data_IF_541240618085
#
_entry.id   IF_541240618085
#
_cell.length_a   1.000
_cell.length_b   1.000
_cell.length_c   1.000
_cell.angle_alpha   90.00
_cell.angle_beta   90.00
_cell.angle_gamma   90.00
#
_symmetry.space_group_name_H-M   'P 1'
#
loop_
_entity.id
_entity.type
_entity.pdbx_description
1 polymer ?
#
# COMPACT_ATOMS: atom_id res chain seq x y z
N UNK A 1 -19.77 -5.03 -4.50
CA UNK A 1 -18.82 -4.33 -3.85
C UNK A 1 -19.12 -3.00 -3.24
N UNK A 2 -18.93 -2.35 -2.14
CA UNK A 2 -18.81 -1.44 -1.61
C UNK A 2 -18.42 -0.46 -2.30
N UNK A 3 -18.89 0.89 -2.81
CA UNK A 3 -18.00 2.00 -3.55
C UNK A 3 -18.08 3.19 -2.33
N UNK A 4 -17.26 3.78 -2.39
CA UNK A 4 -16.27 4.51 -1.74
C UNK A 4 -16.46 6.31 -2.36
N UNK A 5 -16.23 7.10 -1.67
CA UNK A 5 -17.04 8.43 -2.21
C UNK A 5 -15.90 9.23 -2.01
N UNK A 6 -14.88 9.41 -3.12
CA UNK A 6 -13.93 11.05 -2.64
C UNK A 6 -14.17 12.19 -2.80
N UNK A 7 -14.02 13.07 -2.02
CA UNK A 7 -14.27 14.57 -2.32
C UNK A 7 -13.19 14.99 -2.62
N UNK A 8 -12.65 15.61 -3.76
CA UNK A 8 -11.39 16.62 -3.77
C UNK A 8 -11.88 17.92 -4.30
N UNK A 9 -11.37 18.71 -3.78
CA UNK A 9 -10.58 20.20 -4.37
C UNK A 9 -10.02 20.44 -5.64
N UNK A 10 -10.33 21.00 -6.43
CA UNK A 10 -9.79 21.24 -7.84
C UNK A 10 -9.91 22.40 -8.06
N UNK A 11 -9.09 23.09 -9.15
CA UNK A 11 -8.76 24.58 -9.44
C UNK A 11 -9.80 24.50 -10.74
N UNK A 12 -10.70 25.53 -10.78
CA UNK A 12 -11.94 25.49 -12.01
C UNK A 12 -11.56 24.75 -13.48
N UNK A 13 -10.29 25.24 -13.83
CA UNK A 13 -9.69 25.10 -14.96
C UNK A 13 -9.62 23.37 -15.28
N UNK A 14 -9.01 22.93 -13.97
CA UNK A 14 -8.84 21.24 -14.09
C UNK A 14 -10.20 20.99 -14.13
N UNK A 15 -11.50 21.29 -13.17
CA UNK A 15 -12.83 20.48 -13.66
C UNK A 15 -13.27 20.86 -15.06
N UNK A 16 -12.95 22.41 -15.71
CA UNK A 16 -13.38 22.37 -16.96
C UNK A 16 -12.88 21.39 -17.90
N UNK A 17 -11.68 21.09 -17.93
CA UNK A 17 -10.89 20.19 -19.21
C UNK A 17 -11.56 18.72 -18.59
N UNK A 18 -11.63 18.07 -17.64
CA UNK A 18 -12.01 17.05 -16.99
C UNK A 18 -14.10 16.80 -17.94
N UNK A 19 -14.70 17.99 -17.28
CA UNK A 19 -15.98 18.05 -18.06
C UNK A 19 -16.04 18.10 -19.57
N UNK A 20 -14.96 18.79 -20.34
CA UNK A 20 -14.80 18.90 -21.73
C UNK A 20 -14.77 17.17 -22.06
N UNK A 21 -13.33 16.41 -21.30
CA UNK A 21 -12.94 15.13 -21.68
C UNK A 21 -14.37 14.19 -21.53
N UNK A 22 -14.68 14.45 -20.80
CA UNK A 22 -16.47 13.57 -20.13
C UNK A 22 -17.52 13.70 -20.93
N UNK A 23 -17.90 14.76 -21.45
CA UNK A 23 -18.68 14.91 -22.72
C UNK A 23 -18.32 14.58 -24.04
N UNK A 24 -16.92 14.54 -24.50
CA UNK A 24 -16.24 14.04 -25.65
C UNK A 24 -16.86 12.61 -25.52
N UNK A 25 -15.70 11.94 -24.13
CA UNK A 25 -16.31 10.16 -24.10
C UNK A 25 -17.78 9.95 -23.86
N UNK A 26 -18.09 10.56 -24.27
CA UNK A 26 -20.57 10.28 -23.33
C UNK A 26 -19.87 9.89 -22.27
N UNK A 27 -19.22 9.96 -21.21
CA UNK A 27 -18.98 9.40 -20.00
C UNK A 27 -18.96 10.52 -18.51
N UNK A 28 -19.38 9.99 -17.65
CA UNK A 28 -19.26 10.51 -16.07
C UNK A 28 -17.93 11.09 -15.66
N UNK A 29 -18.04 12.52 -15.08
CA UNK A 29 -16.89 12.88 -14.99
C UNK A 29 -16.01 12.07 -13.59
N UNK A 30 -16.93 11.33 -13.00
CA UNK A 30 -16.46 10.46 -12.06
C UNK A 30 -15.97 9.42 -12.78
N UNK A 31 -16.07 8.65 -13.82
CA UNK A 31 -15.84 7.41 -14.59
C UNK A 31 -14.45 8.16 -14.95
N UNK A 32 -14.03 9.03 -15.53
CA UNK A 32 -12.87 9.82 -16.36
C UNK A 32 -12.09 9.52 -15.14
N UNK A 33 -12.38 10.84 -13.94
CA UNK A 33 -11.08 10.41 -12.78
C UNK A 33 -11.23 9.28 -12.13
N UNK A 34 -11.67 8.37 -12.55
CA UNK A 34 -11.34 7.02 -11.60
C UNK A 34 -10.44 6.26 -12.17
N UNK A 35 -10.29 6.43 -13.64
CA UNK A 35 -9.44 6.02 -14.82
C UNK A 35 -7.78 6.69 -14.83
N UNK A 36 -8.21 7.74 -14.24
CA UNK A 36 -6.87 8.54 -14.22
C UNK A 36 -6.52 8.12 -13.14
N UNK A 37 -7.13 8.27 -11.54
CA UNK A 37 -6.82 7.93 -10.25
C UNK A 37 -6.10 6.59 -10.11
N UNK A 38 -6.82 5.17 -11.05
CA UNK A 38 -6.09 4.11 -10.93
C UNK A 38 -5.08 4.17 -11.86
N UNK A 39 -4.65 5.05 -13.20
CA UNK A 39 -3.11 4.80 -13.76
C UNK A 39 -2.18 5.47 -12.85
N UNK A 40 -2.63 6.67 -12.03
CA UNK A 40 -1.54 7.09 -11.20
C UNK A 40 -1.39 6.46 -9.98
N UNK A 41 -2.78 5.54 -9.67
CA UNK A 41 -2.08 4.63 -8.21
C UNK A 41 -0.88 3.34 -9.02
N UNK A 42 -1.16 3.09 -10.36
CA UNK A 42 0.08 2.26 -10.78
C UNK A 42 0.58 2.58 -11.35
N UNK A 43 1.21 4.02 -12.15
CA UNK A 43 2.19 4.65 -11.94
C UNK A 43 3.19 5.71 -9.83
N UNK A 44 2.17 5.59 -9.37
CA UNK A 44 2.89 5.27 -8.33
C UNK A 44 3.38 3.97 -7.92
N UNK A 45 4.82 3.49 -8.46
CA UNK A 45 5.46 2.42 -8.23
C UNK A 45 5.60 1.73 -6.80
N UNK A 46 4.97 0.69 -6.04
CA UNK A 46 4.70 0.51 -5.05
C UNK A 46 5.39 1.18 -4.33
N UNK A 47 4.55 1.96 -2.88
CA UNK A 47 4.91 2.94 -1.89
C UNK A 47 6.62 1.75 -1.76
N UNK A 48 7.17 2.82 -0.84
CA UNK A 48 8.33 2.25 -0.61
C UNK A 48 8.54 0.94 0.24
N UNK A 49 7.56 1.00 1.25
CA UNK A 49 6.77 0.05 1.96
C UNK A 49 6.59 -1.02 0.98
N UNK A 50 5.63 -1.22 0.72
CA UNK A 50 5.08 -2.54 -0.55
C UNK A 50 6.39 -2.93 -1.26
N UNK A 51 7.19 -1.96 -1.42
CA UNK A 51 8.19 -2.45 -2.81
C UNK A 51 9.36 -3.05 -1.64
N UNK A 52 9.47 -2.54 -0.30
CA UNK A 52 10.50 -3.68 0.62
C UNK A 52 9.72 -4.79 0.98
N UNK A 53 8.14 -4.21 1.47
CA UNK A 53 8.01 -5.83 1.55
C UNK A 53 7.80 -6.71 0.28
N UNK A 54 7.61 -6.22 -0.56
CA UNK A 54 8.01 -7.67 -1.81
C UNK A 54 9.47 -7.73 -2.35
N UNK A 55 9.82 -6.70 -2.18
CA UNK A 55 11.75 -6.99 -2.11
C UNK A 55 11.85 -8.54 -0.35
N UNK A 56 11.48 -8.56 0.43
CA UNK A 56 11.56 -8.95 1.77
C UNK A 56 10.91 -10.50 1.37
N UNK A 57 9.93 -10.09 0.84
CA UNK A 57 9.32 -11.67 0.34
C UNK A 57 10.08 -12.11 -0.11
N UNK A 58 10.36 -11.94 -1.42
CA UNK A 58 11.42 -11.99 -2.34
C UNK A 58 12.73 -13.00 -1.70
N UNK A 59 12.69 -12.51 -0.77
CA UNK A 59 14.64 -13.01 0.21
C UNK A 59 14.26 -14.13 1.55
N UNK A 60 12.66 -14.42 1.72
CA UNK A 60 12.44 -15.11 2.25
C UNK A 60 12.01 -14.06 3.87
N UNK A 61 12.14 -12.56 3.83
CA UNK A 61 12.47 -12.25 5.19
C UNK A 61 11.19 -11.75 5.99
N UNK A 62 9.83 -12.33 4.73
CA UNK A 62 8.79 -12.19 5.62
C UNK A 62 8.34 -13.81 6.37
N UNK A 63 7.90 -13.08 7.72
CA UNK A 63 7.01 -14.43 8.42
C UNK A 63 5.66 -14.23 7.79
N UNK A 64 5.45 -15.49 6.96
CA UNK A 64 3.89 -15.93 6.74
C UNK A 64 2.86 -16.12 7.90
N UNK A 65 2.54 -15.09 8.33
CA UNK A 65 1.54 -15.13 9.49
C UNK A 65 0.22 -15.91 8.71
N UNK A 66 0.27 -16.96 9.30
CA UNK A 66 -1.12 -17.78 8.82
C UNK A 66 -2.19 -16.97 8.77
N UNK A 67 -3.29 -17.06 8.31
CA UNK A 67 -4.65 -16.59 8.47
C UNK A 67 -5.26 -16.79 9.84
N UNK A 68 -4.99 -15.85 10.97
CA UNK A 68 -6.01 -16.28 12.08
C UNK A 68 -7.42 -16.55 12.24
N UNK A 69 -7.18 -17.60 12.23
CA UNK A 69 -8.88 -18.40 11.96
C UNK A 69 -9.60 -17.43 13.15
N UNK A 70 -11.20 -17.41 12.42
CA UNK A 70 -11.47 -16.44 12.79
C UNK A 70 -12.32 -16.47 14.38
N UNK A 71 -11.58 -15.11 15.05
CA UNK A 71 -11.50 -15.12 17.10
C UNK A 71 -13.32 -15.84 16.98
N UNK A 72 -13.31 -16.93 17.74
CA UNK A 72 -14.27 -17.03 18.48
C UNK A 72 -14.45 -16.38 19.79
N UNK A 73 -15.36 -15.90 20.49
CA UNK A 73 -15.19 -14.34 21.22
C UNK A 73 -14.90 -15.02 22.47
N UNK A 74 -14.14 -15.81 23.08
CA UNK A 74 -13.97 -16.30 24.11
C UNK A 74 -12.69 -15.76 24.39
N UNK A 75 -11.90 -15.22 23.95
CA UNK A 75 -9.77 -14.56 23.93
C UNK A 75 -10.32 -13.32 24.20
N UNK A 76 -9.97 -13.39 25.65
CA UNK A 76 -9.59 -12.25 26.77
C UNK A 76 -8.58 -11.13 25.68
N UNK A 77 -9.33 -9.57 26.59
CA UNK A 77 -8.70 -8.28 25.76
C UNK A 77 -7.14 -8.25 25.38
N UNK A 78 -6.59 -9.10 26.00
CA UNK A 78 -5.11 -8.80 26.47
C UNK A 78 -4.36 -10.04 26.05
N UNK A 79 -4.83 -11.25 25.28
CA UNK A 79 -4.63 -12.10 25.06
C UNK A 79 -3.30 -12.09 23.36
N UNK A 80 -2.31 -11.15 23.88
CA UNK A 80 -1.48 -10.90 23.01
C UNK A 80 -0.19 -12.20 23.46
N UNK A 81 -0.04 -12.84 23.50
CA UNK A 81 1.74 -13.38 23.69
C UNK A 81 2.48 -12.55 23.86
N UNK A 82 3.49 -12.41 24.78
CA UNK A 82 4.43 -11.75 24.85
C UNK A 82 5.49 -11.84 23.87
N UNK A 83 5.63 -10.67 22.51
CA UNK A 83 6.81 -10.98 21.69
C UNK A 83 8.03 -11.10 22.46
N UNK A 84 8.67 -12.37 22.37
CA UNK A 84 10.12 -12.59 22.31
C UNK A 84 11.05 -11.45 21.43
N UNK A 85 11.48 -10.58 22.07
CA UNK A 85 12.39 -9.46 20.89
C UNK A 85 13.93 -10.20 20.72
N UNK A 86 14.09 -10.97 22.21
CA UNK A 86 15.50 -11.57 21.41
C UNK A 86 15.63 -12.62 20.52
N UNK A 87 14.14 -13.35 20.67
CA UNK A 87 14.39 -14.06 19.46
C UNK A 87 14.04 -13.50 18.29
N UNK A 88 13.44 -12.50 18.13
CA UNK A 88 13.49 -11.45 17.02
C UNK A 88 15.12 -11.45 16.51
N UNK A 89 15.39 -10.64 17.02
CA UNK A 89 16.81 -9.81 17.28
C UNK A 89 17.34 -10.95 16.44
N UNK A 90 17.62 -12.38 17.03
CA UNK A 90 18.55 -13.78 16.45
C UNK A 90 18.05 -13.98 15.00
N UNK A 91 16.56 -14.15 14.75
CA UNK A 91 16.62 -14.56 13.33
C UNK A 91 16.38 -13.37 12.81
N UNK A 92 16.55 -12.27 12.74
CA UNK A 92 17.03 -11.02 11.89
C UNK A 92 18.29 -10.71 11.94
N UNK A 93 19.16 -11.24 12.67
CA UNK A 93 20.53 -10.89 12.64
C UNK A 93 21.06 -10.46 11.41
N UNK A 94 21.69 -9.49 11.01
CA UNK A 94 22.58 -9.11 9.54
C UNK A 94 21.52 -9.11 8.15
N UNK A 95 20.26 -8.67 8.88
CA UNK A 95 19.85 -7.87 7.83
C UNK A 95 19.66 -6.28 7.61
N UNK A 96 20.40 -5.70 8.58
CA UNK A 96 20.31 -4.64 8.94
C UNK A 96 21.21 -4.10 7.09
N UNK A 97 22.40 -4.40 6.47
CA UNK A 97 22.62 -3.79 5.77
C UNK A 97 21.56 -4.23 4.49
N UNK A 98 21.29 -5.35 4.10
CA UNK A 98 20.41 -5.12 3.26
C UNK A 98 19.53 -4.66 3.31
N UNK A 99 18.70 -4.56 4.43
CA UNK A 99 17.51 -3.13 4.34
C UNK A 99 17.99 -1.92 4.43
N UNK A 100 18.90 -1.46 4.80
CA UNK A 100 19.83 -0.42 4.76
C UNK A 100 20.19 -0.21 2.88
N UNK A 101 20.52 -1.27 1.96
CA UNK A 101 20.60 -1.20 0.60
C UNK A 101 19.28 -1.03 -0.36
N UNK A 102 18.41 -1.95 0.45
CA UNK A 102 16.99 -1.81 -0.32
C UNK A 102 16.44 -0.18 -0.45
N UNK A 103 16.39 0.52 1.16
CA UNK A 103 16.19 1.78 1.48
C UNK A 103 16.73 2.57 0.64
N UNK A 104 18.05 2.64 0.61
CA UNK A 104 19.10 3.42 -0.37
C UNK A 104 18.40 3.43 -1.38
N UNK A 105 18.37 2.21 -2.28
CA UNK A 105 18.21 2.36 -3.58
C UNK A 105 16.58 3.15 -4.13
N UNK A 106 15.88 3.23 -2.64
CA UNK A 106 14.42 3.36 -3.21
C UNK A 106 14.32 4.75 -3.04
N UNK A 107 15.60 5.45 -2.10
CA UNK A 107 15.82 7.43 -2.19
C UNK A 107 16.49 7.96 -3.23
N UNK A 108 17.30 6.71 -4.54
CA UNK A 108 18.39 7.59 -5.36
C UNK A 108 17.28 7.47 -6.44
N UNK A 109 16.23 7.11 -6.35
CA UNK A 109 15.23 6.41 -7.39
C UNK A 109 14.30 7.81 -7.89
N UNK A 110 14.46 8.97 -9.07
CA UNK A 110 12.87 10.11 -8.96
C UNK A 110 11.84 9.28 -8.79
#
# INVERSE_FOLDING_TARGET
MLMKQLLLRVDDQLHARLRERAQRENRSINAIANDILAVAATVDPESPRDRLRSRAAALGMLAVRSPRAPATEAASPSGRKPVDMDHIARLTAGWGPQLDEILGEDRERP
#
